data_IF_101630995570
#
_entry.id   IF_101630995570
#
_cell.length_a   1.000
_cell.length_b   1.000
_cell.length_c   1.000
_cell.angle_alpha   90.00
_cell.angle_beta   90.00
_cell.angle_gamma   90.00
#
_symmetry.space_group_name_H-M   'P 1'
#
loop_
_entity.id
_entity.type
_entity.pdbx_description
1 polymer ?
#
# COMPACT_ATOMS: atom_id res chain seq x y z
N UNK A 1 -13.06 -38.94 48.58
CA UNK A 1 -13.10 -40.68 49.14
C UNK A 1 -11.48 -40.96 48.56
N UNK A 2 -11.14 -41.48 49.51
CA UNK A 2 -9.81 -42.47 48.74
C UNK A 2 -9.02 -41.91 47.42
N UNK A 3 -7.44 -41.86 47.40
CA UNK A 3 -6.35 -42.86 47.80
C UNK A 3 -6.03 -43.90 46.94
N UNK A 4 -4.82 -44.00 46.78
CA UNK A 4 -3.57 -45.05 46.32
C UNK A 4 -4.18 -45.67 44.91
N UNK A 5 -3.00 -46.13 44.38
CA UNK A 5 -1.41 -46.14 45.20
C UNK A 5 -1.03 -46.97 43.92
N UNK A 6 0.19 -47.08 43.41
CA UNK A 6 1.68 -46.97 43.32
C UNK A 6 1.57 -48.63 43.29
N UNK A 7 2.38 -49.22 42.18
CA UNK A 7 4.01 -50.78 42.57
C UNK A 7 4.15 -50.77 41.07
N UNK A 8 5.48 -50.56 41.53
CA UNK A 8 6.84 -50.78 41.55
C UNK A 8 7.36 -52.14 40.96
N UNK A 9 8.17 -52.51 40.39
CA UNK A 9 9.69 -53.62 40.12
C UNK A 9 10.28 -53.21 38.64
N UNK A 10 11.61 -52.85 39.61
CA UNK A 10 12.99 -53.64 40.04
C UNK A 10 13.01 -54.87 39.39
N UNK A 11 14.50 -54.89 38.95
CA UNK A 11 15.83 -55.29 38.96
C UNK A 11 16.36 -55.93 37.65
N UNK A 12 17.82 -55.64 37.41
CA UNK A 12 19.06 -55.38 38.00
C UNK A 12 20.46 -55.20 37.16
N UNK A 13 21.30 -54.55 38.07
CA UNK A 13 22.86 -54.56 37.04
C UNK A 13 22.91 -56.08 36.65
N UNK A 14 24.05 -55.95 35.21
CA UNK A 14 25.57 -56.55 35.77
C UNK A 14 26.52 -55.48 35.19
N UNK A 15 27.32 -55.32 36.01
CA UNK A 15 28.93 -54.74 35.59
C UNK A 15 29.82 -55.24 34.38
N UNK A 16 31.00 -54.33 33.71
CA UNK A 16 31.85 -54.98 33.12
C UNK A 16 32.10 -53.88 31.79
N UNK A 17 33.27 -53.10 31.28
CA UNK A 17 34.32 -53.00 31.23
C UNK A 17 35.25 -52.10 30.58
N UNK A 18 35.98 -51.37 30.73
CA UNK A 18 37.20 -51.24 29.55
C UNK A 18 36.01 -49.54 28.65
N UNK A 19 37.25 -48.24 28.73
CA UNK A 19 38.93 -47.63 28.38
C UNK A 19 38.47 -47.02 27.34
N UNK A 20 39.06 -45.85 27.80
CA UNK A 20 39.97 -45.10 26.48
C UNK A 20 39.25 -45.00 25.07
N UNK A 21 39.13 -43.32 25.08
CA UNK A 21 39.30 -42.66 23.99
C UNK A 21 38.87 -40.88 24.79
N UNK A 22 39.56 -40.36 25.00
CA UNK A 22 39.06 -38.71 25.77
C UNK A 22 39.60 -37.90 24.67
N UNK A 23 39.91 -37.44 23.87
CA UNK A 23 40.14 -36.47 22.68
C UNK A 23 38.93 -36.20 21.83
N UNK A 24 39.00 -34.56 21.80
CA UNK A 24 38.17 -33.61 21.04
C UNK A 24 36.98 -33.98 21.17
N UNK A 25 36.34 -32.89 21.90
CA UNK A 25 35.13 -31.92 22.17
C UNK A 25 35.49 -30.76 23.06
N UNK A 26 36.36 -29.95 22.43
CA UNK A 26 36.62 -28.78 22.46
C UNK A 26 34.94 -27.93 21.77
N UNK A 27 34.16 -28.35 22.50
CA UNK A 27 32.71 -27.76 21.61
C UNK A 27 32.60 -26.39 21.53
N UNK A 28 33.31 -25.77 20.31
CA UNK A 28 33.00 -24.27 20.03
C UNK A 28 31.40 -24.16 20.15
N UNK A 29 31.38 -23.42 21.64
CA UNK A 29 29.90 -23.15 21.43
C UNK A 29 30.33 -21.28 20.39
N UNK A 30 29.80 -22.30 19.27
CA UNK A 30 28.93 -21.31 18.76
C UNK A 30 27.80 -21.03 19.26
N UNK A 31 28.01 -19.91 20.04
CA UNK A 31 26.81 -19.09 19.79
C UNK A 31 26.54 -18.65 18.66
N UNK A 32 25.40 -18.88 18.18
CA UNK A 32 24.49 -18.82 17.12
C UNK A 32 23.70 -17.73 18.30
N UNK A 33 24.57 -16.19 18.47
CA UNK A 33 23.75 -15.09 18.80
C UNK A 33 23.18 -14.72 17.54
N UNK A 34 22.15 -15.20 16.59
CA UNK A 34 21.01 -14.08 16.43
C UNK A 34 20.84 -13.28 17.51
N UNK A 35 21.46 -12.64 17.98
CA UNK A 35 20.99 -11.39 18.55
C UNK A 35 20.41 -10.78 17.33
N UNK A 36 19.06 -10.10 17.55
CA UNK A 36 18.93 -9.77 16.32
C UNK A 36 19.27 -8.43 17.31
N UNK A 37 20.39 -7.65 16.12
CA UNK A 37 20.79 -6.43 16.26
C UNK A 37 19.17 -5.92 16.22
N UNK A 38 18.81 -5.04 17.47
CA UNK A 38 17.42 -4.18 17.09
C UNK A 38 17.91 -3.37 16.23
N UNK A 39 17.45 -3.27 14.72
CA UNK A 39 17.41 -2.97 13.95
C UNK A 39 16.91 -0.71 14.61
N UNK A 40 18.66 -0.29 13.78
CA UNK A 40 18.97 0.81 14.35
C UNK A 40 18.05 1.69 14.06
N UNK A 41 17.44 1.94 14.87
CA UNK A 41 16.54 3.56 15.01
C UNK A 41 17.16 4.02 14.55
N UNK A 42 16.68 5.23 13.49
CA UNK A 42 17.42 7.07 13.34
C UNK A 42 16.19 7.81 13.12
N UNK A 43 16.73 8.79 13.50
CA UNK A 43 15.76 10.10 13.06
C UNK A 43 16.25 11.21 12.25
N UNK A 44 15.42 11.89 11.49
CA UNK A 44 15.68 12.80 10.85
C UNK A 44 14.46 13.77 10.88
N UNK A 45 13.92 14.48 12.15
CA UNK A 45 13.47 15.44 12.37
C UNK A 45 11.81 14.76 12.77
N UNK A 46 11.13 15.79 11.90
CA UNK A 46 9.93 15.70 12.37
C UNK A 46 9.08 14.49 11.14
N UNK A 47 9.60 14.71 10.02
CA UNK A 47 9.86 13.57 9.03
C UNK A 47 9.87 12.37 9.46
N UNK A 48 10.47 11.88 9.72
CA UNK A 48 10.93 10.46 9.87
C UNK A 48 11.21 10.12 11.44
N UNK A 49 11.17 9.75 11.91
CA UNK A 49 11.55 9.40 13.37
C UNK A 49 11.37 8.35 14.56
N UNK A 50 12.37 7.28 15.19
CA UNK A 50 12.45 6.13 15.94
C UNK A 50 12.13 4.91 15.15
N UNK A 51 12.65 5.34 13.96
CA UNK A 51 12.11 4.07 13.04
C UNK A 51 13.57 3.76 12.04
N UNK A 52 13.90 2.05 11.73
CA UNK A 52 15.10 1.70 11.07
C UNK A 52 14.96 2.17 9.49
N UNK A 53 13.48 2.46 9.15
CA UNK A 53 13.27 3.17 7.72
C UNK A 53 13.76 4.98 7.49
N UNK A 54 13.90 5.14 8.76
CA UNK A 54 14.03 6.51 8.74
C UNK A 54 15.86 6.97 8.29
N UNK A 55 16.65 5.93 8.57
CA UNK A 55 17.90 5.82 8.28
C UNK A 55 18.48 5.88 7.23
N UNK A 56 17.53 5.52 5.98
CA UNK A 56 17.50 5.65 4.69
C UNK A 56 17.23 7.30 3.68
N UNK A 57 16.70 7.43 2.61
CA UNK A 57 16.14 9.08 2.43
C UNK A 57 15.08 9.09 2.83
N UNK A 58 14.61 10.07 3.23
CA UNK A 58 12.97 11.05 3.11
C UNK A 58 12.33 11.10 1.98
N UNK A 59 11.06 11.12 1.68
CA UNK A 59 10.79 11.84 0.71
C UNK A 59 11.46 12.69 0.04
N UNK A 60 11.18 13.73 1.11
CA UNK A 60 12.08 15.12 0.44
C UNK A 60 13.11 15.08 0.49
N UNK A 61 13.90 14.38 0.46
CA UNK A 61 15.18 13.87 0.38
C UNK A 61 15.61 14.01 -1.26
N UNK A 62 14.70 13.21 -1.88
CA UNK A 62 14.22 13.12 -3.56
C UNK A 62 13.92 13.45 -3.87
N UNK A 63 12.32 13.83 -3.89
CA UNK A 63 11.16 14.04 -4.44
C UNK A 63 10.91 15.43 -3.91
N UNK A 64 11.03 16.76 -4.29
CA UNK A 64 10.83 18.10 -4.41
C UNK A 64 9.58 18.59 -4.90
N UNK A 65 9.47 19.66 -4.60
CA UNK A 65 8.19 21.04 -4.74
C UNK A 65 8.07 21.24 -6.49
N UNK A 66 8.97 20.73 -7.07
CA UNK A 66 9.54 21.27 -8.22
C UNK A 66 8.88 19.77 -9.26
N UNK A 67 9.13 19.13 -8.92
CA UNK A 67 8.57 17.41 -9.51
C UNK A 67 7.19 17.43 -8.97
N UNK A 68 6.30 17.61 -7.70
CA UNK A 68 5.27 17.49 -7.88
C UNK A 68 4.82 18.26 -8.54
N UNK A 69 5.01 19.59 -8.71
CA UNK A 69 4.40 20.48 -10.18
C UNK A 69 4.35 19.72 -11.29
N UNK A 70 5.60 19.30 -11.60
CA UNK A 70 6.00 18.65 -13.11
C UNK A 70 4.98 17.00 -13.47
N UNK A 71 4.76 16.66 -12.21
CA UNK A 71 3.66 15.65 -12.38
C UNK A 71 2.53 15.57 -12.60
N UNK A 72 2.08 16.72 -12.10
CA UNK A 72 0.56 17.38 -11.84
C UNK A 72 0.77 19.08 -12.63
N UNK A 73 1.56 19.38 -13.55
CA UNK A 73 1.48 20.23 -14.36
C UNK A 73 -0.10 21.39 -14.62
N UNK A 74 -0.86 20.73 -14.45
CA UNK A 74 -2.28 21.43 -15.04
C UNK A 74 -3.81 21.36 -13.89
N UNK A 75 -2.98 20.59 -12.27
CA UNK A 75 -3.84 20.71 -11.58
C UNK A 75 -4.76 21.70 -11.33
N UNK A 76 -3.90 22.46 -11.57
CA UNK A 76 -4.22 24.10 -11.35
C UNK A 76 -4.53 25.18 -12.04
N UNK A 77 -4.78 24.53 -13.36
CA UNK A 77 -5.71 24.82 -14.48
C UNK A 77 -7.03 25.07 -14.92
N UNK A 78 -7.26 26.50 -14.30
CA UNK A 78 -8.73 26.74 -13.52
C UNK A 78 -9.65 26.33 -15.01
N UNK A 79 -9.36 26.37 -16.45
CA UNK A 79 -10.25 26.26 -17.53
C UNK A 79 -10.86 24.95 -17.52
N UNK A 80 -9.86 23.54 -17.13
CA UNK A 80 -10.46 22.52 -16.69
C UNK A 80 -10.69 21.84 -15.46
N UNK A 81 -9.76 22.19 -14.43
CA UNK A 81 -9.08 21.77 -13.21
C UNK A 81 -10.53 21.92 -12.34
N UNK A 82 -11.23 21.02 -11.62
CA UNK A 82 -12.33 21.42 -10.19
C UNK A 82 -11.54 21.54 -9.07
N UNK A 83 -10.53 20.82 -8.90
CA UNK A 83 -10.09 20.90 -7.63
C UNK A 83 -8.65 21.77 -7.54
N UNK A 84 -8.75 22.79 -8.78
CA UNK A 84 -7.84 24.32 -8.53
C UNK A 84 -7.73 24.77 -7.45
N UNK A 85 -6.20 24.77 -6.30
CA UNK A 85 -5.86 25.43 -5.32
C UNK A 85 -6.31 24.82 -4.51
N UNK A 86 -6.69 23.41 -4.87
CA UNK A 86 -6.87 22.51 -3.31
C UNK A 86 -5.73 21.47 -3.17
N UNK A 87 -4.71 20.68 -4.34
CA UNK A 87 -3.72 19.89 -4.04
C UNK A 87 -2.25 20.83 -4.06
N UNK A 88 -1.68 20.65 -3.11
CA UNK A 88 -0.29 20.94 -2.60
C UNK A 88 0.51 19.81 -2.34
N UNK A 89 1.94 20.01 -2.25
CA UNK A 89 3.30 19.50 -2.20
C UNK A 89 3.37 19.63 -0.78
N UNK A 90 2.89 20.49 0.44
CA UNK A 90 2.98 20.36 1.62
C UNK A 90 2.06 19.62 2.21
N UNK A 91 0.63 19.56 1.57
CA UNK A 91 -0.30 18.73 2.26
C UNK A 91 0.80 16.58 2.11
N UNK A 92 1.27 16.63 0.75
CA UNK A 92 1.40 15.29 0.52
C UNK A 92 2.24 15.07 1.37
N UNK A 93 3.66 15.82 1.86
CA UNK A 93 4.70 15.36 2.51
C UNK A 93 4.44 15.12 4.04
N UNK A 94 3.30 16.40 4.48
CA UNK A 94 2.73 16.39 5.99
C UNK A 94 2.19 14.74 6.10
N UNK A 95 0.97 14.87 4.76
CA UNK A 95 0.36 12.92 5.38
C UNK A 95 1.79 12.09 4.85
N UNK A 96 2.96 12.17 4.11
CA UNK A 96 3.22 11.14 4.12
C UNK A 96 4.45 11.06 5.28
N UNK A 97 5.05 12.02 6.03
CA UNK A 97 5.30 12.03 7.28
C UNK A 97 5.31 11.03 8.10
N UNK A 98 3.62 10.45 8.18
CA UNK A 98 3.01 9.72 9.44
C UNK A 98 3.30 8.70 8.62
N UNK A 99 3.62 8.17 7.77
CA UNK A 99 3.77 6.65 7.06
C UNK A 99 5.29 6.87 6.63
N UNK A 100 6.52 7.59 6.81
CA UNK A 100 7.63 7.12 6.30
C UNK A 100 8.17 6.46 7.36
N UNK A 101 8.14 6.74 8.92
CA UNK A 101 8.66 5.30 9.88
C UNK A 101 8.27 4.31 9.65
N UNK A 102 7.39 3.72 9.10
CA UNK A 102 6.74 2.52 8.24
C UNK A 102 7.11 1.99 7.23
N UNK A 103 7.90 3.51 6.12
CA UNK A 103 8.42 2.17 5.01
C UNK A 103 8.05 3.04 4.01
N UNK A 104 6.80 3.62 3.76
CA UNK A 104 6.33 4.78 2.93
C UNK A 104 7.33 5.33 2.20
N UNK A 105 7.96 5.34 1.26
CA UNK A 105 8.80 5.93 0.59
C UNK A 105 10.02 5.98 1.30
N UNK A 106 10.45 4.74 1.97
CA UNK A 106 11.67 4.90 2.83
C UNK A 106 12.28 3.66 2.51
N UNK A 107 11.40 2.74 2.39
CA UNK A 107 11.94 0.97 2.27
C UNK A 107 12.85 1.15 0.70
N UNK A 108 14.04 0.30 1.26
CA UNK A 108 14.92 -0.13 0.23
C UNK A 108 15.92 0.77 -0.15
N UNK A 109 15.41 1.63 0.06
CA UNK A 109 16.68 2.90 0.04
C UNK A 109 15.75 3.98 -1.14
N UNK A 110 17.06 5.12 -2.33
CA UNK A 110 16.52 5.86 -2.36
C UNK A 110 15.89 5.58 -4.14
N UNK A 111 16.39 4.63 -5.05
CA UNK A 111 16.03 4.16 -5.65
C UNK A 111 14.49 3.56 -5.89
N UNK A 112 14.22 2.92 -4.62
CA UNK A 112 13.20 2.26 -4.87
C UNK A 112 11.94 3.46 -4.13
N UNK A 113 12.16 3.78 -3.08
CA UNK A 113 11.43 4.85 -2.54
C UNK A 113 11.19 5.79 -3.90
N UNK A 114 12.16 6.32 -4.66
CA UNK A 114 11.33 7.18 -6.20
C UNK A 114 10.30 6.07 -6.46
N UNK A 115 11.02 5.29 -7.09
CA UNK A 115 9.77 4.08 -7.58
C UNK A 115 8.56 4.21 -6.79
N UNK A 116 8.28 3.61 -5.70
CA UNK A 116 7.51 3.59 -4.87
C UNK A 116 6.40 5.18 -4.56
N UNK A 117 6.70 6.48 -4.82
CA UNK A 117 6.75 7.42 -4.89
C UNK A 117 5.76 7.61 -6.33
N UNK A 118 6.50 7.31 -7.12
CA UNK A 118 5.57 7.53 -8.76
C UNK A 118 4.64 6.34 -8.57
N UNK A 119 4.91 5.27 -8.61
CA UNK A 119 3.99 4.51 -8.34
C UNK A 119 2.73 4.87 -7.63
N UNK A 120 2.50 5.10 -6.28
CA UNK A 120 1.25 5.80 -5.52
C UNK A 120 0.82 6.94 -6.12
N UNK A 121 1.96 8.05 -6.81
CA UNK A 121 1.27 9.09 -7.06
C UNK A 121 1.12 8.83 -8.64
N UNK A 122 1.31 7.77 -9.49
CA UNK A 122 0.72 6.83 -10.90
C UNK A 122 -0.66 7.11 -10.50
N UNK A 123 -0.92 6.23 -9.31
CA UNK A 123 -2.34 5.99 -9.21
C UNK A 123 -3.03 6.83 -8.71
N UNK A 124 -2.68 7.78 -7.90
CA UNK A 124 -3.62 9.10 -7.65
C UNK A 124 -3.76 10.05 -8.78
N UNK A 125 -3.02 10.53 -10.04
CA UNK A 125 -2.94 10.72 -10.62
C UNK A 125 -3.92 10.30 -12.03
N UNK A 126 -3.70 8.76 -12.19
CA UNK A 126 -4.67 8.46 -13.09
C UNK A 126 -6.00 8.09 -12.42
N UNK A 127 -6.34 8.65 -11.44
CA UNK A 127 -7.54 8.26 -10.60
C UNK A 127 -8.17 9.49 -10.27
N UNK A 128 -8.04 10.44 -10.68
CA UNK A 128 -8.01 12.20 -10.35
C UNK A 128 -8.11 12.41 -11.21
N UNK A 129 -7.65 12.50 -12.80
CA UNK A 129 -7.02 12.84 -13.76
C UNK A 129 -8.47 13.58 -15.12
N UNK A 130 -8.44 14.94 -15.11
CA UNK A 130 -9.88 15.30 -16.23
C UNK A 130 -8.74 15.35 -17.65
N UNK A 131 -7.48 14.74 -17.82
CA UNK A 131 -6.92 14.62 -18.97
C UNK A 131 -7.63 13.88 -20.11
N UNK A 132 -7.50 14.48 -21.57
CA UNK A 132 -8.37 13.96 -22.65
C UNK A 132 -7.09 13.55 -23.80
N UNK A 133 -7.32 13.02 -24.87
CA UNK A 133 -5.97 12.31 -25.52
C UNK A 133 -5.24 13.79 -26.09
N UNK A 134 -5.69 15.23 -26.56
CA UNK A 134 -5.59 16.08 -27.11
C UNK A 134 -5.20 17.04 -25.62
N UNK A 135 -5.39 16.70 -25.35
CA UNK A 135 -5.25 17.85 -23.88
C UNK A 135 -3.61 18.34 -23.95
N UNK A 136 -3.79 19.72 -23.28
CA UNK A 136 -2.11 20.60 -23.03
C UNK A 136 -1.20 19.71 -22.15
N UNK A 137 0.08 19.39 -22.82
CA UNK A 137 0.79 18.44 -21.97
C UNK A 137 0.56 16.81 -21.85
N UNK A 138 -0.42 16.46 -22.82
CA UNK A 138 -1.21 15.20 -23.13
C UNK A 138 -1.89 14.93 -21.39
N UNK A 139 -2.68 12.94 -21.67
CA UNK A 139 -3.63 13.29 -20.86
C UNK A 139 -3.37 12.70 -19.59
N UNK A 140 -1.97 12.79 -19.04
CA UNK A 140 -1.21 11.85 -18.08
C UNK A 140 -1.04 13.47 -17.09
N UNK A 141 -0.62 14.65 -17.87
CA UNK A 141 -0.59 16.08 -16.83
C UNK A 141 -1.28 16.68 -16.32
N UNK A 142 -2.74 15.93 -16.15
CA UNK A 142 -4.01 16.32 -15.53
C UNK A 142 -4.61 15.33 -14.14
N UNK A 143 -3.53 14.99 -13.95
CA UNK A 143 -3.74 14.43 -12.65
C UNK A 143 -3.86 15.24 -11.42
N UNK A 144 -4.76 15.27 -10.34
CA UNK A 144 -5.36 15.54 -9.15
C UNK A 144 -6.15 16.88 -9.51
N UNK A 145 -7.04 16.83 -10.75
CA UNK A 145 -7.74 17.87 -11.42
C UNK A 145 -9.14 18.04 -10.32
N UNK A 146 -9.75 16.48 -10.50
CA UNK A 146 -10.65 16.11 -8.98
C UNK A 146 -10.36 15.81 -7.21
N UNK A 147 -11.26 16.55 -7.01
CA UNK A 147 -11.28 15.72 -5.49
C UNK A 147 -12.21 15.06 -5.17
N UNK A 148 -13.42 14.94 -5.81
CA UNK A 148 -14.58 14.28 -5.36
C UNK A 148 -14.93 14.12 -6.83
N UNK A 149 -15.74 12.81 -6.95
CA UNK A 149 -17.13 12.76 -8.22
C UNK A 149 -18.11 13.88 -8.30
N UNK A 150 -18.22 14.49 -9.50
CA UNK A 150 -19.25 15.29 -9.54
C UNK A 150 -20.67 15.40 -9.88
N UNK A 151 -20.97 13.75 -10.63
CA UNK A 151 -22.18 13.40 -10.92
C UNK A 151 -22.59 11.83 -10.23
N UNK A 152 -22.09 11.63 -9.16
CA UNK A 152 -22.58 10.29 -8.30
C UNK A 152 -24.08 10.07 -9.17
N UNK A 153 -23.88 8.30 -9.32
CA UNK A 153 -25.15 7.76 -9.68
C UNK A 153 -25.17 7.29 -8.24
N UNK A 154 -25.29 7.02 -7.52
CA UNK A 154 -25.87 7.07 -6.28
C UNK A 154 -25.18 7.08 -4.87
N UNK A 155 -25.58 6.96 -3.93
CA UNK A 155 -25.25 7.52 -2.77
C UNK A 155 -23.78 6.60 -2.38
N UNK A 156 -23.92 5.22 -2.74
CA UNK A 156 -22.81 4.77 -2.13
C UNK A 156 -23.14 4.11 -0.86
N UNK A 157 -24.30 3.96 -0.54
CA UNK A 157 -24.62 3.31 0.81
C UNK A 157 -25.04 1.87 0.61
N UNK A 158 -24.52 0.71 1.57
CA UNK A 158 -24.88 0.09 1.56
C UNK A 158 -25.34 -0.40 3.35
N UNK A 159 -26.50 -0.43 3.05
CA UNK A 159 -27.89 -0.71 4.08
C UNK A 159 -27.07 -1.44 5.17
N UNK A 160 -27.05 -3.34 4.17
CA UNK A 160 -26.84 -4.09 4.77
C UNK A 160 -25.40 -4.33 6.01
N UNK A 161 -24.73 -3.15 5.88
CA UNK A 161 -23.65 -3.27 6.57
C UNK A 161 -23.75 -2.44 7.69
N UNK A 162 -23.78 -3.67 9.46
CA UNK A 162 -24.14 -3.32 10.48
C UNK A 162 -22.78 -2.76 11.11
N UNK A 163 -21.75 -3.02 10.72
CA UNK A 163 -20.42 -2.50 11.54
C UNK A 163 -20.12 -1.03 11.08
N UNK A 164 -20.78 -0.42 9.76
CA UNK A 164 -20.24 0.50 9.37
C UNK A 164 -21.85 1.18 9.02
N UNK A 165 -22.57 1.35 9.83
CA UNK A 165 -24.07 1.58 9.25
C UNK A 165 -24.14 3.39 8.42
N UNK A 166 -24.80 3.37 7.19
CA UNK A 166 -24.79 4.40 6.76
C UNK A 166 -25.43 5.34 7.67
N UNK A 167 -24.82 6.65 7.38
CA UNK A 167 -25.25 8.01 8.30
C UNK A 167 -26.63 8.85 7.53
N UNK A 168 -27.78 9.22 8.24
CA UNK A 168 -28.37 10.00 7.42
C UNK A 168 -28.16 10.92 7.08
N UNK A 169 -28.30 11.17 5.53
CA UNK A 169 -28.42 12.66 4.98
C UNK A 169 -26.65 12.60 4.57
N UNK A 170 -25.67 11.59 4.25
CA UNK A 170 -24.67 11.64 3.75
C UNK A 170 -24.75 10.41 2.93
N UNK A 171 -23.95 10.69 2.00
CA UNK A 171 -23.14 9.87 0.80
C UNK A 171 -21.70 9.95 0.70
N UNK A 172 -21.73 8.62 0.25
CA UNK A 172 -20.56 7.83 0.45
C UNK A 172 -19.56 7.64 -1.30
N UNK A 173 -20.09 8.82 -2.20
CA UNK A 173 -19.10 9.11 -3.30
C UNK A 173 -17.87 9.18 -3.69
N UNK A 174 -17.12 8.88 -4.80
CA UNK A 174 -15.88 9.13 -4.13
C UNK A 174 -15.36 10.68 -4.32
N UNK A 175 -13.82 10.64 -2.97
CA UNK A 175 -13.66 11.63 -2.81
C UNK A 175 -12.03 11.03 -2.31
N UNK A 176 -11.56 12.29 -2.49
CA UNK A 176 -9.60 12.34 -1.96
C UNK A 176 -8.55 11.99 -3.26
N UNK A 177 -7.52 11.46 -3.12
CA UNK A 177 -6.57 11.11 -3.60
C UNK A 177 -6.62 9.88 -4.71
N UNK A 178 -6.63 8.75 -3.80
CA UNK A 178 -7.11 7.92 -4.04
C UNK A 178 -8.69 7.58 -3.67
N UNK A 179 -9.78 7.81 -4.64
CA UNK A 179 -11.10 7.93 -4.27
C UNK A 179 -11.50 6.98 -3.63
N UNK A 180 -12.05 7.46 -2.51
CA UNK A 180 -12.73 6.51 -1.34
C UNK A 180 -13.94 6.71 -1.92
N UNK A 181 -14.66 5.42 -1.61
CA UNK A 181 -16.18 5.09 -2.30
C UNK A 181 -16.72 3.98 -1.12
N UNK A 182 -18.02 4.17 -0.95
CA UNK A 182 -19.08 3.32 0.22
C UNK A 182 -18.46 3.60 1.46
N UNK A 183 -19.58 3.30 2.52
CA UNK A 183 -19.54 3.54 3.59
C UNK A 183 -18.61 2.83 4.67
N UNK A 184 -18.71 1.57 4.39
CA UNK A 184 -17.87 0.85 4.70
C UNK A 184 -15.63 0.97 4.89
N UNK A 185 -15.82 1.14 3.62
CA UNK A 185 -14.49 2.24 3.00
C UNK A 185 -14.05 3.50 3.77
N UNK A 186 -14.71 4.49 3.98
CA UNK A 186 -14.74 5.45 4.87
C UNK A 186 -14.59 4.77 6.17
N UNK A 187 -15.71 4.01 6.93
CA UNK A 187 -15.56 3.92 8.17
C UNK A 187 -14.29 3.14 8.46
N UNK A 188 -13.62 2.22 7.85
CA UNK A 188 -12.13 1.76 7.64
C UNK A 188 -11.12 2.63 7.97
N UNK A 189 -10.87 3.16 6.77
CA UNK A 189 -10.23 4.27 6.71
C UNK A 189 -9.96 5.94 7.85
N UNK A 190 -11.63 5.97 7.92
CA UNK A 190 -11.25 6.73 8.94
C UNK A 190 -10.96 6.13 10.55
N UNK A 191 -11.13 4.80 11.01
CA UNK A 191 -10.96 4.50 11.67
C UNK A 191 -9.48 4.29 11.83
N UNK A 192 -8.59 4.12 10.98
CA UNK A 192 -7.09 3.89 10.06
C UNK A 192 -6.67 5.28 10.61
N UNK A 193 -7.21 5.99 9.98
CA UNK A 193 -6.21 7.91 10.19
C UNK A 193 -7.17 8.32 11.55
N UNK A 194 -7.73 7.69 12.64
CA UNK A 194 -8.60 8.59 13.49
C UNK A 194 -9.21 9.30 13.10
N UNK A 195 -9.69 9.41 12.49
CA UNK A 195 -11.12 10.47 11.68
C UNK A 195 -12.05 9.80 11.18
N UNK A 196 -13.35 10.55 11.97
CA UNK A 196 -14.79 10.18 11.43
C UNK A 196 -15.14 10.23 10.20
N UNK A 197 -14.56 9.85 9.42
CA UNK A 197 -15.03 9.68 7.84
C UNK A 197 -16.12 8.71 7.67
N UNK A 198 -16.65 8.22 8.66
CA UNK A 198 -18.27 7.83 8.42
C UNK A 198 -19.22 8.62 8.07
N UNK A 199 -19.21 9.78 9.31
CA UNK A 199 -19.96 10.52 9.19
C UNK A 199 -19.66 11.91 9.03
N UNK A 200 -18.10 12.30 8.12
CA UNK A 200 -17.84 13.47 7.80
C UNK A 200 -17.41 13.07 6.39
N UNK A 201 -17.31 12.51 5.53
CA UNK A 201 -16.74 11.87 3.98
C UNK A 201 -16.14 13.32 3.49
N UNK A 202 -17.01 14.60 3.93
CA UNK A 202 -16.43 16.09 3.39
C UNK A 202 -15.41 15.91 3.96
N UNK A 203 -14.74 15.62 4.97
CA UNK A 203 -13.29 15.91 5.15
C UNK A 203 -12.12 15.57 4.14
N UNK A 204 -12.43 14.51 2.94
CA UNK A 204 -11.23 14.08 2.25
C UNK A 204 -11.75 14.97 0.83
N UNK A 205 -12.48 15.75 0.61
CA UNK A 205 -12.67 17.38 -0.04
C UNK A 205 -12.30 18.64 0.43
N UNK A 206 -12.36 18.63 1.35
CA UNK A 206 -12.33 19.67 2.90
C UNK A 206 -10.91 20.10 3.04
N UNK A 207 -10.13 18.89 3.09
CA UNK A 207 -8.56 19.10 3.83
C UNK A 207 -7.54 17.92 2.98
N UNK A 208 -7.08 18.90 2.03
CA UNK A 208 -5.93 18.07 0.86
C UNK A 208 -5.19 17.08 2.14
N UNK A 209 -4.84 17.34 2.91
CA UNK A 209 -3.65 16.65 3.52
C UNK A 209 -4.35 15.92 4.38
N UNK A 210 -5.85 15.37 4.54
CA UNK A 210 -6.42 14.35 4.94
C UNK A 210 -6.68 13.21 3.85
N UNK A 211 -7.12 13.74 2.66
CA UNK A 211 -7.05 13.50 1.48
C UNK A 211 -5.69 12.47 0.72
N UNK A 212 -4.58 13.10 1.09
CA UNK A 212 -3.56 12.49 1.30
C UNK A 212 -3.15 11.33 2.02
N UNK A 213 -3.03 11.53 3.50
CA UNK A 213 -3.31 10.61 4.51
C UNK A 213 -4.17 9.68 4.50
N UNK A 214 -5.55 9.30 4.54
CA UNK A 214 -6.68 8.13 3.40
C UNK A 214 -5.52 7.54 2.43
N UNK A 215 -5.40 8.34 1.50
CA UNK A 215 -4.47 7.33 0.21
C UNK A 215 -3.27 6.43 0.63
N UNK A 216 -2.75 7.52 1.05
CA UNK A 216 -1.48 6.86 1.66
C UNK A 216 -1.77 5.62 2.73
N UNK A 217 -2.63 5.76 3.89
CA UNK A 217 -2.81 4.78 4.72
C UNK A 217 -3.85 3.56 3.51
N UNK A 218 -4.64 3.53 2.91
CA UNK A 218 -4.76 2.74 1.81
C UNK A 218 -4.29 1.97 0.84
N UNK A 219 -2.87 2.93 0.81
CA UNK A 219 -1.49 2.29 0.54
C UNK A 219 -0.99 1.03 1.36
N UNK A 220 -0.54 1.60 2.48
CA UNK A 220 -0.18 1.02 3.54
C UNK A 220 -0.60 0.00 3.98
N UNK A 221 -1.78 -0.36 4.10
CA UNK A 221 -2.60 -0.81 5.19
C UNK A 221 -3.18 -2.42 4.15
N UNK A 222 -3.47 -3.60 4.33
CA UNK A 222 -4.18 -5.12 3.97
C UNK A 222 -5.62 -4.45 4.28
N UNK A 223 -6.54 -4.70 3.06
CA UNK A 223 -7.80 -4.46 3.82
C UNK A 223 -8.70 -5.83 4.66
N UNK A 224 -7.85 -7.23 4.00
CA UNK A 224 -8.30 -8.48 4.52
C UNK A 224 -7.12 -9.05 5.47
N UNK A 225 -7.16 -9.80 6.21
CA UNK A 225 -6.47 -10.94 7.04
C UNK A 225 -6.12 -11.81 5.73
N UNK A 226 -4.32 -12.02 5.93
CA UNK A 226 -3.49 -12.49 4.95
C UNK A 226 -3.27 -12.19 3.79
N UNK A 227 -3.63 -10.84 3.60
CA UNK A 227 -3.40 -10.37 1.90
C UNK A 227 -2.45 -9.08 2.33
N UNK A 228 -1.53 -8.72 1.14
CA UNK A 228 -0.49 -7.26 1.31
C UNK A 228 -1.40 -6.39 1.27
N UNK A 229 -0.42 -5.60 1.24
CA UNK A 229 -0.42 -4.05 1.14
C UNK A 229 0.27 -3.66 -0.31
N UNK A 230 -0.72 -2.67 -1.03
CA UNK A 230 -0.16 -1.94 -1.73
C UNK A 230 1.45 -1.81 -1.63
N UNK A 231 1.93 -1.31 -1.03
CA UNK A 231 3.39 -1.10 -0.51
C UNK A 231 4.11 -2.82 -0.39
N UNK A 232 3.57 -3.25 -0.08
CA UNK A 232 4.25 -5.01 0.11
C UNK A 232 4.06 -5.12 -0.99
N UNK A 233 3.32 -5.22 -1.72
CA UNK A 233 3.95 -5.85 -3.18
C UNK A 233 4.47 -5.79 -3.86
N UNK A 234 4.50 -3.90 -3.83
CA UNK A 234 5.22 -3.16 -4.71
C UNK A 234 7.03 -3.17 -4.20
N UNK A 235 7.08 -2.97 -2.99
CA UNK A 235 8.73 -2.92 -2.36
C UNK A 235 9.34 -4.25 -2.71
N UNK A 236 8.39 -5.33 -2.53
CA UNK A 236 8.82 -6.74 -2.51
C UNK A 236 8.71 -7.10 -1.17
N UNK A 237 8.08 -7.04 -0.10
CA UNK A 237 8.48 -7.31 1.53
C UNK A 237 7.27 -8.98 1.40
N UNK A 238 5.85 -8.57 0.52
CA UNK A 238 5.18 -9.99 -0.02
C UNK A 238 5.33 -10.73 -0.82
N UNK A 239 5.67 -12.43 -0.46
CA UNK A 239 6.13 -13.28 -1.13
C UNK A 239 4.60 -13.68 -1.41
N UNK A 240 4.52 -14.18 -2.72
CA UNK A 240 3.28 -15.05 -3.01
C UNK A 240 3.27 -16.38 -3.02
N UNK A 241 2.21 -16.81 -2.22
CA UNK A 241 1.73 -18.32 -1.99
C UNK A 241 1.53 -19.38 -3.47
N UNK A 242 1.76 -20.60 -3.67
CA UNK A 242 0.97 -21.00 -4.51
C UNK A 242 -0.38 -20.90 -5.19
N UNK A 243 -1.19 -20.33 -4.44
CA UNK A 243 -2.12 -19.81 -5.00
C UNK A 243 -2.26 -18.79 -5.53
N UNK A 244 -1.42 -17.94 -5.00
CA UNK A 244 -1.20 -16.20 -5.77
C UNK A 244 -0.72 -16.91 -7.21
N UNK A 245 0.65 -17.43 -7.34
CA UNK A 245 1.54 -17.60 -8.48
C UNK A 245 0.79 -18.53 -9.16
N UNK A 246 -0.27 -19.28 -8.92
CA UNK A 246 -1.58 -20.18 -10.01
C UNK A 246 -2.54 -19.16 -10.42
N UNK A 247 -2.85 -18.17 -9.82
CA UNK A 247 -3.28 -16.71 -9.85
C UNK A 247 -2.74 -15.81 -10.41
N UNK A 248 -1.59 -15.75 -10.99
CA UNK A 248 -0.58 -15.22 -11.90
C UNK A 248 -0.33 -13.96 -10.94
N UNK A 249 -0.53 -13.88 -10.09
CA UNK A 249 -0.45 -12.92 -8.50
C UNK A 249 1.28 -12.33 -8.44
N UNK A 250 1.88 -11.60 -9.15
CA UNK A 250 3.26 -11.50 -8.50
C UNK A 250 3.29 -10.37 -8.10
N UNK A 251 4.85 -9.91 -7.33
CA UNK A 251 5.45 -8.60 -7.08
C UNK A 251 4.84 -7.96 -8.15
N UNK A 252 5.68 -6.46 -7.84
CA UNK A 252 5.25 -5.67 -9.14
C UNK A 252 3.94 -5.21 -9.04
N UNK A 253 3.94 -3.67 -9.79
CA UNK A 253 3.03 -2.93 -10.14
C UNK A 253 1.60 -2.95 -10.28
N UNK A 254 1.74 -4.07 -10.58
CA UNK A 254 0.36 -5.02 -11.75
C UNK A 254 -0.80 -5.38 -9.90
N UNK A 255 0.21 -5.96 -9.46
CA UNK A 255 0.02 -6.65 -8.01
C UNK A 255 -0.94 -5.38 -6.86
N UNK A 256 -0.54 -4.35 -7.17
CA UNK A 256 -1.11 -2.79 -6.22
C UNK A 256 -2.16 -2.61 -7.26
N UNK A 257 -2.74 -2.53 -8.56
CA UNK A 257 -3.66 -2.47 -8.85
C UNK A 257 -4.35 -3.47 -8.75
N UNK A 258 -4.21 -4.87 -8.79
CA UNK A 258 -5.28 -5.63 -7.99
C UNK A 258 -5.63 -5.12 -7.07
N UNK A 259 -4.66 -4.68 -5.73
CA UNK A 259 -5.47 -4.97 -4.84
C UNK A 259 -6.17 -3.70 -4.46
N UNK A 260 -5.76 -2.46 -4.98
CA UNK A 260 -6.39 -1.54 -4.82
C UNK A 260 -8.13 -1.70 -5.68
N UNK A 261 -7.99 -2.60 -6.77
CA UNK A 261 -9.14 -2.04 -7.88
C UNK A 261 -9.92 -3.52 -8.31
N UNK A 262 -8.97 -4.39 -7.66
CA UNK A 262 -9.82 -6.06 -7.93
C UNK A 262 -9.75 -6.65 -9.68
N UNK A 263 -11.36 -7.15 -9.65
CA UNK A 263 -11.62 -7.11 -10.79
C UNK A 263 -12.31 -6.50 -11.83
N UNK A 264 -12.61 -4.95 -11.15
CA UNK A 264 -12.71 -3.66 -11.86
C UNK A 264 -11.91 -3.35 -13.02
N UNK A 265 -10.56 -3.71 -12.63
CA UNK A 265 -9.27 -3.50 -13.83
C UNK A 265 -8.72 -4.74 -14.10
N UNK A 266 -8.50 -5.78 -13.22
CA UNK A 266 -7.54 -6.51 -13.44
C UNK A 266 -8.45 -7.83 -13.98
N UNK A 267 -8.34 -9.09 -15.17
CA UNK A 267 -8.30 -10.24 -14.92
C UNK A 267 -9.09 -10.20 -16.81
N UNK A 268 -9.01 -9.06 -17.21
CA UNK A 268 -10.07 -9.18 -17.96
C UNK A 268 -9.19 -8.51 -19.47
N UNK A 269 -7.64 -8.95 -19.31
CA UNK A 269 -6.97 -8.72 -20.30
C UNK A 269 -6.58 -7.20 -21.02
N UNK A 270 -5.80 -6.48 -21.53
CA UNK A 270 -5.59 -5.22 -21.53
C UNK A 270 -6.49 -4.15 -22.02
N UNK A 271 -7.42 -3.44 -20.96
CA UNK A 271 -8.28 -2.80 -20.89
C UNK A 271 -7.84 -0.91 -20.65
N UNK A 272 -8.18 -0.52 -21.18
CA UNK A 272 -7.52 1.23 -21.46
C UNK A 272 -7.50 2.00 -19.67
N UNK A 273 -8.74 1.54 -18.92
CA UNK A 273 -8.91 1.24 -17.45
C UNK A 273 -7.58 1.18 -16.69
N UNK A 274 -7.14 0.05 -17.10
CA UNK A 274 -5.71 -0.80 -16.76
C UNK A 274 -4.47 0.69 -16.98
N UNK A 275 -4.24 0.26 -18.34
CA UNK A 275 -3.32 1.26 -19.12
C UNK A 275 -3.38 2.70 -18.82
N UNK A 276 -4.09 2.87 -18.45
CA UNK A 276 -3.77 4.30 -18.61
C UNK A 276 -3.02 4.80 -16.92
N UNK A 277 -3.51 3.54 -16.12
CA UNK A 277 -2.54 3.71 -14.53
C UNK A 277 -1.36 3.33 -14.85
N UNK A 278 -0.66 2.11 -15.45
CA UNK A 278 0.11 2.21 -15.81
C UNK A 278 0.70 2.74 -16.87
N UNK A 279 0.11 3.86 -17.56
CA UNK A 279 1.28 5.05 -18.53
C UNK A 279 1.86 6.04 -17.63
N UNK A 280 0.74 6.38 -16.59
CA UNK A 280 1.13 7.45 -15.37
C UNK A 280 2.58 7.00 -14.69
N UNK A 281 2.20 6.40 -14.08
CA UNK A 281 3.46 5.13 -13.33
C UNK A 281 4.79 5.18 -14.41
N UNK A 282 4.22 4.96 -15.66
CA UNK A 282 5.47 4.74 -16.40
C UNK A 282 6.33 6.70 -17.01
N UNK A 283 5.27 7.48 -16.81
CA UNK A 283 5.64 8.43 -17.01
C UNK A 283 5.88 9.19 -16.02
N UNK A 284 5.38 9.41 -14.78
CA UNK A 284 5.91 9.50 -13.61
C UNK A 284 7.90 9.15 -12.83
N UNK A 285 7.93 7.71 -13.93
CA UNK A 285 9.28 7.32 -13.33
C UNK A 285 10.21 8.15 -14.12
N UNK A 286 9.59 8.40 -15.57
CA UNK A 286 10.19 9.26 -16.15
C UNK A 286 10.83 10.59 -15.56
N UNK A 287 9.40 11.35 -15.87
CA UNK A 287 9.79 12.92 -14.89
C UNK A 287 10.67 12.95 -13.49
N UNK A 288 10.63 11.88 -12.55
CA UNK A 288 11.29 11.53 -12.14
C UNK A 288 13.16 11.30 -11.81
N UNK A 289 13.29 11.42 -12.87
CA UNK A 289 14.32 10.65 -13.43
C UNK A 289 14.91 9.21 -13.15
N UNK A 290 14.16 8.81 -12.55
CA UNK A 290 13.99 7.05 -12.57
C UNK A 290 14.65 6.31 -13.99
N UNK A 291 13.28 7.00 -14.59
CA UNK A 291 13.10 6.24 -16.09
C UNK A 291 12.23 4.58 -15.66
N UNK A 292 11.30 5.08 -17.15
CA UNK A 292 10.27 3.87 -17.42
C UNK A 292 10.65 2.16 -17.75
N UNK A 293 11.94 2.52 -18.09
CA UNK A 293 12.61 1.25 -18.18
C UNK A 293 12.99 0.23 -17.39
N UNK A 294 12.73 1.01 -16.01
CA UNK A 294 13.40 0.81 -14.37
C UNK A 294 12.09 0.51 -14.06
N UNK A 295 10.48 0.43 -13.90
CA UNK A 295 9.08 0.68 -13.86
C UNK A 295 8.50 -1.27 -13.57
N UNK A 296 10.45 -2.04 -13.39
CA UNK A 296 10.13 -3.62 -13.10
C UNK A 296 9.19 -4.73 -13.82
N UNK A 297 9.50 -5.57 -12.97
CA UNK A 297 8.36 -7.01 -14.01
C UNK A 297 6.87 -6.85 -13.38
N UNK A 298 5.92 -7.79 -13.81
CA UNK A 298 4.63 -7.61 -13.71
C UNK A 298 3.52 -6.45 -13.66
N UNK A 299 4.28 -5.22 -14.73
CA UNK A 299 3.76 -3.73 -15.00
C UNK A 299 2.33 -3.79 -14.42
N UNK A 300 1.65 -4.61 -15.39
CA UNK A 300 0.00 -4.97 -15.33
C UNK A 300 -0.95 -5.93 -14.34
N UNK A 301 -2.12 -6.13 -14.32
CA UNK A 301 -3.01 -6.94 -14.35
C UNK A 301 -3.91 -7.33 -14.80
N UNK A 302 -3.36 -7.82 -16.31
CA UNK A 302 -4.58 -8.14 -17.33
C UNK A 302 -5.01 -9.67 -17.20
N UNK A 303 -4.08 -10.16 -16.60
CA UNK A 303 -4.02 -12.04 -16.73
C UNK A 303 -4.14 -12.26 -14.94
N UNK A 304 -4.46 -11.36 -14.18
CA UNK A 304 -4.10 -11.52 -12.74
C UNK A 304 -5.33 -12.03 -12.21
N UNK A 305 -5.77 -12.82 -11.63
CA UNK A 305 -7.06 -13.24 -10.48
C UNK A 305 -7.25 -12.67 -9.72
N UNK A 306 -8.35 -11.81 -9.77
CA UNK A 306 -9.04 -10.57 -8.49
C UNK A 306 -8.22 -11.22 -7.31
N UNK A 307 -7.70 -10.72 -6.05
CA UNK A 307 -7.66 -10.80 -4.55
C UNK A 307 -8.66 -10.90 -4.23
N UNK A 308 -9.97 -10.34 -4.36
CA UNK A 308 -11.15 -10.03 -3.84
C UNK A 308 -12.54 -9.99 -5.23
N UNK A 309 -12.79 -11.08 -5.53
CA UNK A 309 -13.66 -11.06 -6.99
C UNK A 309 -15.20 -10.56 -6.19
N UNK A 310 -15.59 -10.07 -7.16
CA UNK A 310 -17.67 -9.04 -6.81
C UNK A 310 -18.13 -9.99 -6.83
N UNK A 311 -17.93 -10.70 -8.06
CA UNK A 311 -18.65 -12.37 -8.23
C UNK A 311 -17.87 -13.53 -7.23
N UNK A 312 -18.53 -14.20 -6.16
CA UNK A 312 -18.39 -15.59 -6.53
C UNK A 312 -18.87 -16.37 -7.25
N UNK A 313 -18.03 -16.58 -8.65
CA UNK A 313 -18.03 -17.69 -9.77
C UNK A 313 -18.65 -18.86 -8.76
N UNK A 314 -19.64 -19.40 -8.85
CA UNK A 314 -20.22 -20.43 -8.03
C UNK A 314 -20.26 -21.77 -9.05
N UNK A 315 -18.79 -21.65 -9.86
CA UNK A 315 -18.12 -22.30 -10.86
C UNK A 315 -16.57 -23.15 -10.70
N UNK A 316 -16.67 -23.88 -9.04
CA UNK A 316 -15.98 -24.67 -8.72
C UNK A 316 -16.59 -26.03 -7.59
#
# INVERSE_FOLDING_TARGET
MRTSRAAAAAASLPLLLLVALLVAAEGRRHKDGSGDEEAKACDKGWECSGSRFCCNDTITDYFKAYQFEELFAHRNDRSLAHAAGFWDYHAFITAAALFEPRGFGTTGGKEVGMKEVAAFLGHVGAKTSCGYSVATGGPLAWGLCYNHELSPSQSYCDNSNELYPCVEGVEYYGRGALPVYWNYNYGIIGQGIKQDLLNHPELLEQNATLAFEAAIWRWMTPMKRKQPSAHDVFVGNWKPTKNDTLSKRYPGFGATMNILYGDLICGQGSIDKMNVIVSHYQHYLDLMGVGSDKAGDNLDCADQVAFNPSSKNLDS
#
